data_IF_045597789225
#
_entry.id   IF_045597789225
#
_cell.length_a   1.000
_cell.length_b   1.000
_cell.length_c   1.000
_cell.angle_alpha   90.00
_cell.angle_beta   90.00
_cell.angle_gamma   90.00
#
_symmetry.space_group_name_H-M   'P 1'
#
loop_
_entity.id
_entity.type
_entity.pdbx_description
1 polymer ?
#
# COMPACT_ATOMS: atom_id res chain seq x y z
N UNK A 1 6.44 23.43 18.57
CA UNK A 1 6.36 24.19 17.18
C UNK A 1 5.94 23.10 16.30
N UNK A 2 4.35 23.02 15.65
CA UNK A 2 3.94 21.94 15.32
C UNK A 2 4.18 22.14 13.62
N UNK A 3 4.88 21.79 13.13
CA UNK A 3 5.48 22.05 11.31
C UNK A 3 4.46 22.18 10.73
N UNK A 4 4.17 23.19 9.87
CA UNK A 4 2.87 23.49 9.06
C UNK A 4 2.19 23.10 7.63
N UNK A 5 3.15 21.62 7.71
CA UNK A 5 2.22 21.15 6.35
C UNK A 5 2.40 19.58 6.46
N UNK A 6 1.90 18.54 6.51
CA UNK A 6 2.09 17.28 7.12
C UNK A 6 1.88 16.24 5.57
N UNK A 7 1.74 17.36 4.89
CA UNK A 7 1.13 16.89 3.51
C UNK A 7 2.86 16.94 2.51
N UNK A 8 3.74 17.52 2.84
CA UNK A 8 4.75 17.52 2.23
C UNK A 8 5.51 16.66 1.95
N UNK A 9 5.21 16.44 0.28
CA UNK A 9 5.82 15.83 -0.49
C UNK A 9 7.57 14.96 0.00
N UNK A 10 8.44 16.21 -0.21
CA UNK A 10 9.51 15.47 0.29
C UNK A 10 9.70 15.08 1.74
N UNK A 11 9.46 15.43 2.92
CA UNK A 11 9.44 15.12 3.40
C UNK A 11 8.80 13.91 3.65
N UNK A 12 7.83 13.69 2.88
CA UNK A 12 6.94 11.63 3.15
C UNK A 12 7.47 11.21 2.51
N UNK A 13 8.43 11.39 1.80
CA UNK A 13 9.81 10.81 0.59
C UNK A 13 10.71 9.83 0.93
N UNK A 14 11.38 11.11 1.82
CA UNK A 14 12.43 10.95 2.62
C UNK A 14 12.16 10.00 3.84
N UNK A 15 10.88 10.31 4.28
CA UNK A 15 10.71 9.63 5.56
C UNK A 15 10.40 8.07 5.68
N UNK A 16 9.30 7.98 4.35
CA UNK A 16 9.08 6.54 3.91
C UNK A 16 9.90 5.32 2.92
N UNK A 17 11.04 6.35 2.40
CA UNK A 17 12.42 5.57 1.43
C UNK A 17 11.64 5.48 -0.07
N UNK A 18 10.16 5.93 -0.67
CA UNK A 18 9.59 5.74 -1.54
C UNK A 18 8.36 7.16 -2.38
N UNK A 19 8.74 6.94 -3.09
CA UNK A 19 7.76 7.94 -4.23
C UNK A 19 6.44 7.65 -4.59
N UNK A 20 5.90 6.35 -4.21
CA UNK A 20 4.96 5.08 -4.70
C UNK A 20 4.04 5.39 -3.49
N UNK A 21 2.53 5.76 -4.06
CA UNK A 21 0.97 5.73 -2.96
C UNK A 21 0.92 4.14 -3.18
N UNK A 22 0.13 3.49 -1.75
CA UNK A 22 0.20 4.90 -0.80
C UNK A 22 1.30 4.38 0.37
N UNK A 23 1.35 5.88 1.29
CA UNK A 23 2.23 6.40 2.63
C UNK A 23 1.31 6.25 3.66
N UNK A 24 1.37 5.48 4.93
CA UNK A 24 0.43 5.83 5.95
C UNK A 24 1.38 6.69 6.81
N UNK A 25 0.85 7.47 7.64
CA UNK A 25 1.71 7.83 8.48
C UNK A 25 0.51 8.17 9.85
N UNK A 26 1.69 7.59 11.24
CA UNK A 26 0.51 6.74 12.04
C UNK A 26 1.11 7.67 13.45
N UNK A 27 -0.23 7.14 14.44
CA UNK A 27 -0.11 8.13 15.73
C UNK A 27 1.38 8.10 16.31
N UNK A 28 1.86 7.27 15.96
CA UNK A 28 3.50 6.77 16.71
C UNK A 28 4.48 7.31 15.91
N UNK A 29 4.19 8.26 14.78
CA UNK A 29 4.88 8.86 14.03
C UNK A 29 5.66 7.82 12.82
N UNK A 30 5.30 6.84 12.51
CA UNK A 30 5.69 5.62 11.70
C UNK A 30 5.77 6.43 10.32
N UNK A 31 6.20 6.20 8.82
CA UNK A 31 6.11 6.73 8.03
C UNK A 31 6.45 5.55 7.08
N UNK A 32 5.20 4.70 6.62
CA UNK A 32 5.08 3.10 6.32
C UNK A 32 4.50 3.43 4.63
N UNK A 33 5.46 2.89 3.80
CA UNK A 33 5.37 2.86 2.30
C UNK A 33 4.43 1.34 2.30
N UNK A 34 3.86 1.48 0.86
CA UNK A 34 3.59 0.06 0.30
C UNK A 34 2.54 -0.15 1.37
N UNK A 35 1.64 -1.35 0.49
CA UNK A 35 -0.05 -2.08 0.69
C UNK A 35 0.46 -2.53 1.85
N UNK A 36 1.37 -4.13 1.14
CA UNK A 36 1.44 -5.04 2.05
C UNK A 36 2.28 -4.74 3.84
N UNK A 37 3.18 -3.81 3.87
CA UNK A 37 3.62 -3.93 4.83
C UNK A 37 2.17 -2.90 6.10
N UNK A 38 1.84 -2.48 5.00
CA UNK A 38 0.51 -1.24 5.73
C UNK A 38 -0.74 -2.36 6.15
N UNK A 39 -0.69 -3.99 5.25
CA UNK A 39 -1.45 -4.61 5.87
C UNK A 39 -1.31 -5.21 6.93
N UNK A 40 -0.17 -5.25 7.24
CA UNK A 40 0.61 -6.51 8.14
C UNK A 40 0.14 -5.67 9.51
N UNK A 41 0.37 -4.66 9.41
CA UNK A 41 0.47 -3.79 10.68
C UNK A 41 -1.03 -3.64 11.12
N UNK A 42 -2.05 -3.25 9.94
CA UNK A 42 -3.58 -3.15 10.85
C UNK A 42 -3.74 -4.25 11.03
N UNK A 43 -3.44 -5.82 10.65
CA UNK A 43 -4.07 -6.94 11.01
C UNK A 43 -3.73 -7.04 12.94
N UNK A 44 -2.16 -6.97 12.55
CA UNK A 44 -1.85 -7.35 13.73
C UNK A 44 -2.62 -5.64 15.21
N UNK A 45 -3.47 -4.62 14.65
CA UNK A 45 -3.71 -3.52 15.40
C UNK A 45 -5.29 -4.04 15.69
N UNK A 46 -5.50 -4.50 14.18
CA UNK A 46 -7.07 -5.20 14.34
C UNK A 46 -7.58 -6.65 14.26
N UNK A 47 -7.30 -7.40 14.76
CA UNK A 47 -7.18 -8.87 14.71
C UNK A 47 -8.47 -9.15 13.86
N UNK A 48 -9.64 -8.66 14.87
CA UNK A 48 -11.11 -9.06 14.07
C UNK A 48 -11.36 -8.63 12.91
N UNK A 49 -10.64 -7.96 12.27
CA UNK A 49 -10.18 -7.68 11.07
C UNK A 49 -9.52 -7.84 10.01
N UNK A 50 -8.68 -8.94 10.52
CA UNK A 50 -7.17 -9.22 9.37
C UNK A 50 -8.11 -9.60 7.87
N UNK A 51 -6.87 -8.76 7.43
CA UNK A 51 -6.83 -9.19 5.83
C UNK A 51 -6.32 -11.14 5.75
N UNK A 52 -5.48 -11.16 6.31
CA UNK A 52 -4.45 -12.19 6.38
C UNK A 52 -5.10 -12.69 8.04
N UNK A 53 -5.99 -13.80 7.61
CA UNK A 53 -6.89 -15.02 8.73
C UNK A 53 -5.72 -15.64 8.84
N UNK A 54 -5.55 -16.62 10.18
CA UNK A 54 -4.79 -17.61 10.37
C UNK A 54 -5.52 -18.90 9.89
N UNK A 55 -4.27 -19.41 9.20
CA UNK A 55 -4.70 -21.07 8.48
C UNK A 55 -4.52 -21.09 7.60
N UNK A 56 -5.03 -22.24 6.76
CA UNK A 56 -5.41 -22.06 5.27
C UNK A 56 -5.60 -21.00 4.55
N UNK A 57 -6.54 -20.40 4.66
CA UNK A 57 -7.57 -19.43 4.52
C UNK A 57 -6.42 -18.16 3.99
N UNK A 58 -5.90 -17.69 5.40
CA UNK A 58 -4.17 -16.78 5.29
C UNK A 58 -3.31 -16.81 4.29
N UNK A 59 -3.32 -18.36 4.11
CA UNK A 59 -2.38 -19.09 2.88
C UNK A 59 -2.99 -17.99 1.54
N UNK A 60 -3.59 -18.71 1.69
CA UNK A 60 -4.69 -18.13 0.31
C UNK A 60 -4.88 -17.14 -0.38
N UNK A 61 -5.39 -16.27 0.62
CA UNK A 61 -5.14 -14.28 0.39
C UNK A 61 -3.69 -14.08 0.40
N UNK A 62 -2.82 -14.31 0.88
CA UNK A 62 -1.52 -14.41 0.92
C UNK A 62 -1.43 -14.26 -0.77
N UNK A 63 -1.50 -15.72 -0.88
CA UNK A 63 -1.25 -16.02 -2.26
C UNK A 63 -1.67 -14.83 -3.70
N UNK A 64 -3.28 -15.18 -3.40
CA UNK A 64 -3.67 -13.84 -4.01
C UNK A 64 -3.42 -12.66 -4.03
N UNK A 65 -3.08 -11.90 -2.61
CA UNK A 65 -2.31 -10.72 -2.43
C UNK A 65 -1.06 -10.48 -3.68
N UNK A 66 -0.36 -11.03 -3.83
CA UNK A 66 1.12 -11.17 -4.35
C UNK A 66 0.40 -11.63 -5.80
N UNK A 67 -0.50 -12.04 -6.50
CA UNK A 67 -1.06 -12.20 -7.52
C UNK A 67 -1.32 -11.10 -8.20
N UNK A 68 -1.99 -10.13 -7.23
CA UNK A 68 -2.92 -9.34 -7.77
C UNK A 68 -1.77 -7.74 -7.54
N UNK A 69 -0.91 -8.09 -6.67
CA UNK A 69 0.10 -6.94 -7.07
C UNK A 69 0.95 -6.51 -7.52
N UNK A 70 2.03 -8.28 -8.05
CA UNK A 70 2.94 -8.03 -8.99
C UNK A 70 2.92 -8.43 -10.65
N UNK A 71 1.69 -9.57 -10.44
CA UNK A 71 1.29 -9.53 -12.19
C UNK A 71 0.24 -9.06 -12.34
N UNK A 72 -1.12 -8.33 -11.76
CA UNK A 72 -2.54 -8.06 -13.10
C UNK A 72 -1.79 -6.56 -12.53
N UNK A 73 -0.96 -5.52 -11.95
CA UNK A 73 -0.55 -4.70 -12.24
C UNK A 73 -0.24 -4.42 -13.99
N UNK A 74 0.53 -5.06 -14.34
CA UNK A 74 1.48 -4.79 -15.61
C UNK A 74 -0.18 -4.61 -16.71
N UNK A 75 -0.85 -5.52 -16.74
CA UNK A 75 -1.89 -5.62 -17.61
C UNK A 75 -2.97 -4.39 -17.24
N UNK A 76 -3.48 -4.31 -16.10
CA UNK A 76 -4.14 -2.50 -15.63
C UNK A 76 -3.42 -1.96 -16.45
N UNK A 77 -2.21 -1.57 -16.06
CA UNK A 77 -1.43 -0.53 -17.10
C UNK A 77 -1.01 -0.50 -18.75
N UNK A 78 -1.23 -1.84 -19.00
CA UNK A 78 -1.70 -1.65 -20.56
C UNK A 78 -3.01 -1.12 -20.70
N UNK A 79 -4.24 -2.12 -20.32
CA UNK A 79 -5.51 -1.20 -20.80
C UNK A 79 -5.43 -0.30 -20.17
N UNK A 80 -5.57 0.71 -19.38
CA UNK A 80 -5.69 1.86 -19.07
C UNK A 80 -4.67 2.77 -19.76
N UNK A 81 -3.43 2.66 -20.11
CA UNK A 81 -2.91 3.83 -21.00
C UNK A 81 -2.14 3.27 -21.69
N UNK A 82 -2.05 2.16 -22.63
CA UNK A 82 -1.39 1.94 -23.88
C UNK A 82 -2.38 2.19 -25.00
N UNK A 83 -3.43 2.30 -24.94
CA UNK A 83 -4.20 3.13 -26.01
C UNK A 83 -4.48 4.51 -26.01
N UNK A 84 -4.58 5.14 -26.79
CA UNK A 84 -4.60 6.96 -27.16
C UNK A 84 -5.75 7.25 -26.56
N UNK A 85 -7.86 6.52 -26.28
CA UNK A 85 -8.68 6.74 -26.00
C UNK A 85 -8.50 7.02 -24.52
N UNK A 86 -7.55 6.09 -23.92
CA UNK A 86 -7.53 6.02 -22.22
C UNK A 86 -6.46 6.83 -22.12
N UNK A 87 -5.62 7.30 -22.85
CA UNK A 87 -4.56 8.37 -22.21
C UNK A 87 -5.01 9.86 -21.84
N UNK A 88 -5.85 9.86 -22.43
CA UNK A 88 -6.59 11.48 -21.88
C UNK A 88 -7.25 11.01 -20.40
#
# INVERSE_FOLDING_TARGET
MRSKNLNDPATIESRSGTHQVPVLHTPENWMIGDTTPIMHLLDERYPSRRMFPVGPAGVLVQALEEYFDEWVARTMVHYRWHYPESAE
#
